data_IF_254815953136
#
_entry.id   IF_254815953136
#
_cell.length_a   1.000
_cell.length_b   1.000
_cell.length_c   1.000
_cell.angle_alpha   90.00
_cell.angle_beta   90.00
_cell.angle_gamma   90.00
#
_symmetry.space_group_name_H-M   'P 1'
#
loop_
_entity.id
_entity.type
_entity.pdbx_description
1 polymer ?
#
# COMPACT_ATOMS: atom_id res chain seq x y z
N UNK A 1 -18.06 -14.82 -4.81
CA UNK A 1 -17.67 -13.68 -2.83
C UNK A 1 -16.91 -13.02 -3.89
N UNK A 2 -17.07 -11.83 -4.03
CA UNK A 2 -16.39 -11.12 -5.04
C UNK A 2 -15.09 -10.47 -4.29
N UNK A 3 -14.14 -10.71 -4.93
CA UNK A 3 -12.84 -9.63 -4.28
C UNK A 3 -12.87 -8.18 -3.82
N UNK A 4 -13.35 -8.05 -2.90
CA UNK A 4 -13.15 -6.34 -2.40
C UNK A 4 -12.02 -6.00 -1.78
N UNK A 5 -11.50 -6.33 -1.90
CA UNK A 5 -9.69 -6.10 -0.94
C UNK A 5 -8.74 -6.38 -1.89
N UNK A 6 -7.52 -5.63 -2.11
CA UNK A 6 -6.41 -6.37 -2.65
C UNK A 6 -5.49 -6.12 -1.34
N UNK A 7 -3.83 -6.63 -1.61
CA UNK A 7 -2.73 -6.34 -0.45
C UNK A 7 -1.47 -6.15 -1.37
N UNK A 8 -1.19 -4.80 -0.51
CA UNK A 8 0.18 -4.22 -0.82
C UNK A 8 0.50 -4.95 0.21
N UNK A 9 2.08 -5.25 -0.06
CA UNK A 9 3.02 -6.11 0.56
C UNK A 9 4.41 -5.02 1.23
N UNK A 10 3.99 -5.42 2.52
CA UNK A 10 5.50 -4.45 3.63
C UNK A 10 6.72 -4.21 2.51
N UNK A 11 7.38 -5.39 2.01
CA UNK A 11 8.60 -5.77 1.65
C UNK A 11 8.48 -4.64 0.13
N UNK A 12 7.31 -4.80 -0.45
CA UNK A 12 7.06 -3.28 -1.48
C UNK A 12 7.69 -1.73 -1.29
N UNK A 13 7.06 -1.69 -0.10
CA UNK A 13 7.19 -0.84 0.47
C UNK A 13 8.43 0.10 1.16
N UNK A 14 9.21 -0.83 1.63
CA UNK A 14 10.84 -1.06 1.79
C UNK A 14 11.47 -0.60 0.22
N UNK A 15 11.12 -1.31 -0.20
CA UNK A 15 12.22 -1.14 -1.80
C UNK A 15 11.89 0.01 -2.46
N UNK A 16 10.28 1.02 -2.19
CA UNK A 16 10.22 2.12 -2.73
C UNK A 16 11.29 3.28 -2.12
N UNK A 17 11.76 2.88 -0.96
CA UNK A 17 12.15 4.01 0.05
C UNK A 17 13.86 3.59 -0.31
N UNK A 18 14.55 2.49 -0.40
CA UNK A 18 15.79 1.78 -0.62
C UNK A 18 16.60 2.72 -1.25
N UNK A 19 17.70 3.48 -0.46
CA UNK A 19 18.82 5.02 -1.28
C UNK A 19 20.08 3.95 -1.31
N UNK A 20 20.95 4.79 -1.98
CA UNK A 20 22.37 4.49 -2.55
C UNK A 20 23.27 4.94 -1.33
N UNK A 21 22.56 5.47 -0.51
CA UNK A 21 23.12 6.12 1.08
C UNK A 21 23.16 5.17 2.60
N UNK A 22 24.44 4.52 2.50
CA UNK A 22 24.59 3.76 3.78
C UNK A 22 23.72 4.52 5.03
N UNK A 23 23.91 5.99 5.43
CA UNK A 23 23.45 6.03 6.73
C UNK A 23 21.86 5.91 6.07
N UNK A 24 21.25 6.42 5.09
CA UNK A 24 19.79 6.28 5.07
C UNK A 24 19.16 5.12 4.82
N UNK A 25 20.39 4.10 4.73
CA UNK A 25 19.66 2.63 4.78
C UNK A 25 19.58 2.33 6.70
N UNK A 26 20.55 2.39 7.02
CA UNK A 26 20.54 1.91 8.39
C UNK A 26 19.14 2.62 9.29
N UNK A 27 19.02 4.09 8.84
CA UNK A 27 18.08 4.74 9.51
C UNK A 27 17.07 4.23 8.83
N UNK A 28 16.43 3.95 7.64
CA UNK A 28 15.24 3.05 7.36
C UNK A 28 15.15 1.45 8.20
N UNK A 29 16.31 1.03 8.05
CA UNK A 29 16.19 -0.19 8.99
C UNK A 29 15.79 0.04 10.11
N UNK A 30 16.11 0.88 10.78
CA UNK A 30 15.70 1.06 12.23
C UNK A 30 14.57 1.92 12.37
N UNK A 31 13.73 2.25 12.06
CA UNK A 31 12.33 2.85 11.68
C UNK A 31 11.61 1.40 10.96
N UNK A 32 11.88 0.28 10.25
CA UNK A 32 11.25 -0.86 9.92
C UNK A 32 11.17 -1.53 11.64
N UNK A 33 12.47 -1.93 11.60
CA UNK A 33 12.72 -2.63 13.12
C UNK A 33 11.55 -2.28 14.54
N UNK A 34 11.74 -0.89 14.67
CA UNK A 34 10.41 -0.07 15.29
C UNK A 34 8.99 -0.09 14.93
N UNK A 35 9.07 -0.25 13.77
CA UNK A 35 7.78 -0.43 13.12
C UNK A 35 7.27 -2.07 13.27
N UNK A 36 8.02 -3.40 13.36
CA UNK A 36 7.73 -4.29 13.55
C UNK A 36 7.86 -4.52 15.55
N UNK A 37 8.65 -3.66 15.82
CA UNK A 37 8.25 -3.73 17.57
C UNK A 37 6.76 -3.73 17.85
N UNK A 38 6.25 -2.12 17.55
CA UNK A 38 5.12 -1.82 17.24
C UNK A 38 3.84 -2.51 16.65
N UNK A 39 4.41 -4.15 15.88
CA UNK A 39 3.28 -5.08 15.59
C UNK A 39 2.56 -4.37 14.39
N UNK A 40 2.86 -3.16 14.06
CA UNK A 40 1.96 -2.51 12.96
C UNK A 40 3.48 -3.48 11.27
N UNK A 41 3.75 -4.09 11.73
CA UNK A 41 4.71 -4.42 10.06
C UNK A 41 5.60 -5.80 10.07
N UNK A 42 5.10 -6.53 9.67
CA UNK A 42 5.98 -8.08 9.63
C UNK A 42 6.29 -8.58 8.75
N UNK A 43 7.10 -9.13 8.30
CA UNK A 43 8.40 -10.16 7.32
C UNK A 43 6.78 -10.87 5.82
N UNK A 44 5.80 -10.77 6.44
CA UNK A 44 4.93 -11.91 5.68
C UNK A 44 3.40 -11.16 5.42
N UNK A 45 3.40 -9.84 6.16
CA UNK A 45 2.29 -8.94 6.61
C UNK A 45 2.04 -8.49 5.45
N UNK A 46 1.10 -7.97 4.83
CA UNK A 46 0.40 -6.62 4.02
C UNK A 46 -0.48 -5.82 4.31
N UNK A 47 -0.47 -4.66 3.82
CA UNK A 47 -1.85 -3.53 4.05
C UNK A 47 -3.01 -4.38 2.93
N UNK A 48 -4.08 -4.09 3.54
CA UNK A 48 -5.25 -4.21 2.62
C UNK A 48 -6.00 -3.25 2.23
N UNK A 49 -6.07 -3.19 1.00
CA UNK A 49 -6.89 -1.39 0.47
C UNK A 49 -8.17 -2.20 0.03
N UNK A 50 -9.26 -1.75 0.22
CA UNK A 50 -10.72 -1.80 -0.10
C UNK A 50 -10.96 -0.77 -1.20
N UNK A 51 -11.87 -0.73 -1.80
CA UNK A 51 -12.34 0.22 -3.01
C UNK A 51 -12.80 1.26 -2.61
N UNK A 52 -13.49 1.54 -1.14
CA UNK A 52 -13.87 2.49 -0.50
C UNK A 52 -12.98 3.10 1.05
N UNK A 53 -12.09 1.94 1.25
CA UNK A 53 -11.04 2.37 2.69
C UNK A 53 -10.02 1.52 2.45
N UNK A 54 -9.02 1.81 3.34
CA UNK A 54 -7.80 0.77 3.54
C UNK A 54 -8.69 0.20 4.99
N UNK A 55 -8.48 -1.28 5.08
CA UNK A 55 -8.64 -1.76 5.75
C UNK A 55 -7.79 -2.06 7.16
N UNK A 56 -6.40 -2.06 6.65
CA UNK A 56 -5.23 -1.80 7.88
C UNK A 56 -5.21 -0.66 7.66
N UNK A 57 -6.32 0.32 8.74
CA UNK A 57 -5.98 2.02 8.29
C UNK A 57 -4.96 2.17 9.21
N UNK A 58 -4.63 1.33 10.39
CA UNK A 58 -3.60 1.85 11.85
C UNK A 58 -2.73 1.58 11.26
N UNK A 59 -2.12 0.53 10.82
CA UNK A 59 -0.79 -0.32 9.98
C UNK A 59 -0.57 1.00 9.37
N UNK A 60 -1.14 1.15 8.22
CA UNK A 60 -0.45 1.72 7.36
C UNK A 60 -0.10 3.31 7.40
N UNK A 61 -1.01 4.07 7.93
CA UNK A 61 -1.16 5.23 8.69
C UNK A 61 -0.15 5.61 9.44
N UNK A 62 0.15 4.28 10.42
CA UNK A 62 1.49 4.48 11.20
C UNK A 62 2.86 4.21 10.82
N UNK A 63 2.83 3.17 9.88
CA UNK A 63 3.91 3.11 8.97
C UNK A 63 3.92 4.56 7.97
N UNK A 64 3.07 5.10 7.39
CA UNK A 64 3.57 6.31 6.50
C UNK A 64 3.86 7.14 7.09
N UNK A 65 3.35 7.62 8.40
CA UNK A 65 3.77 8.60 9.75
C UNK A 65 5.59 8.21 9.98
N UNK A 66 6.00 7.08 9.87
CA UNK A 66 7.28 6.40 10.62
C UNK A 66 8.31 6.59 9.88
N UNK A 67 7.83 6.26 8.54
CA UNK A 67 9.21 6.05 7.49
C UNK A 67 8.78 7.46 6.90
N UNK A 68 8.13 8.27 6.86
CA UNK A 68 8.18 10.01 5.93
C UNK A 68 8.66 10.97 6.98
N UNK A 69 8.57 10.94 8.72
CA UNK A 69 9.15 11.72 9.49
C UNK A 69 10.52 12.14 8.89
N UNK A 70 10.73 13.03 9.58
CA UNK A 70 12.56 13.48 9.61
C UNK A 70 13.21 12.64 10.66
N UNK A 71 14.79 12.24 10.77
CA UNK A 71 15.43 11.78 11.22
C UNK A 71 15.14 12.25 12.68
N UNK A 72 15.21 13.25 13.41
CA UNK A 72 15.19 14.20 14.21
C UNK A 72 13.61 13.98 15.45
N UNK A 73 12.51 13.85 14.56
CA UNK A 73 11.27 13.59 14.97
C UNK A 73 11.22 12.25 15.25
N UNK A 74 11.66 11.63 14.37
CA UNK A 74 12.07 10.05 14.54
C UNK A 74 12.70 9.68 15.94
N UNK A 75 13.77 9.93 16.39
CA UNK A 75 14.15 10.38 17.50
C UNK A 75 13.55 10.43 18.96
N UNK A 76 12.72 11.59 18.94
CA UNK A 76 12.01 12.33 19.82
C UNK A 76 11.04 10.96 19.89
N UNK A 77 10.23 10.51 19.08
CA UNK A 77 9.11 9.56 18.99
C UNK A 77 9.29 8.33 19.64
N UNK A 78 10.56 7.97 19.19
CA UNK A 78 10.73 6.99 19.52
C UNK A 78 11.19 6.40 21.45
N UNK A 79 11.72 8.15 22.00
CA UNK A 79 11.81 8.37 23.28
C UNK A 79 10.86 8.87 24.11
N UNK A 80 9.75 8.75 23.34
CA UNK A 80 8.55 8.98 24.07
C UNK A 80 8.05 7.59 24.25
N UNK A 81 8.20 6.96 25.71
CA UNK A 81 8.23 5.76 26.55
C UNK A 81 6.74 5.34 26.79
N UNK A 82 6.05 6.48 26.20
CA UNK A 82 4.33 6.23 26.12
C UNK A 82 3.77 6.62 24.80
N UNK A 83 3.23 5.58 24.06
CA UNK A 83 2.10 5.52 23.18
C UNK A 83 0.40 6.46 23.52
N UNK A 84 0.99 7.69 24.29
CA UNK A 84 0.07 8.40 25.01
C UNK A 84 -0.63 9.92 23.77
N UNK A 85 -1.48 9.41 23.33
CA UNK A 85 -2.70 9.53 22.90
C UNK A 85 -2.44 11.38 22.20
N UNK A 86 -1.36 11.18 21.67
CA UNK A 86 -1.17 12.23 20.20
C UNK A 86 -2.21 12.34 19.76
N UNK A 87 -3.09 13.13 19.93
CA UNK A 87 -4.24 13.52 18.90
C UNK A 87 -4.06 12.78 17.32
N UNK A 88 -5.09 11.90 17.55
CA UNK A 88 -5.40 11.40 16.12
C UNK A 88 -5.55 12.59 15.38
N UNK A 89 -4.99 12.70 14.15
CA UNK A 89 -4.50 13.70 13.03
C UNK A 89 -5.64 12.65 12.19
N UNK A 90 -6.88 13.37 11.88
CA UNK A 90 -7.89 12.85 11.48
C UNK A 90 -7.35 12.28 9.68
N UNK A 91 -6.46 11.67 9.42
CA UNK A 91 -5.75 11.10 8.77
C UNK A 91 -5.88 9.81 8.31
N UNK A 92 -7.71 9.83 7.95
CA UNK A 92 -8.06 8.70 8.13
C UNK A 92 -7.65 8.14 6.79
N UNK A 93 -7.57 6.78 6.51
CA UNK A 93 -7.32 6.22 4.63
C UNK A 93 -8.41 6.27 3.88
N UNK A 94 -9.54 6.61 3.90
CA UNK A 94 -10.62 7.02 2.99
C UNK A 94 -10.25 7.48 1.61
N UNK A 95 -11.16 6.61 1.08
CA UNK A 95 -10.77 7.68 -0.54
C UNK A 95 -11.03 9.17 -0.89
N UNK A 96 -11.76 9.35 -0.31
CA UNK A 96 -12.46 10.90 0.10
C UNK A 96 -10.65 11.87 0.90
N UNK A 97 -10.08 11.03 1.58
CA UNK A 97 -8.99 11.79 2.03
C UNK A 97 -7.50 11.29 2.14
N UNK A 98 -7.24 10.35 1.27
CA UNK A 98 -6.32 9.71 0.43
C UNK A 98 -5.48 11.51 -0.57
N UNK A 99 -5.89 11.96 -1.41
CA UNK A 99 -5.80 13.32 -1.96
C UNK A 99 -5.02 14.42 -1.08
N UNK A 100 -5.68 14.08 -0.23
CA UNK A 100 -5.49 15.08 1.61
C UNK A 100 -4.03 15.17 2.28
N UNK A 101 -3.86 14.10 1.97
CA UNK A 101 -2.36 13.10 2.86
C UNK A 101 -1.27 13.97 2.19
N UNK A 102 -0.25 13.82 3.43
CA UNK A 102 0.76 14.58 2.98
C UNK A 102 1.31 14.35 1.97
N UNK A 103 2.43 15.58 1.18
CA UNK A 103 2.76 15.04 0.01
C UNK A 103 3.78 13.75 -0.31
N UNK A 104 4.38 13.53 1.28
CA UNK A 104 5.43 12.75 1.16
C UNK A 104 4.75 11.04 0.86
N UNK A 105 3.64 11.34 2.04
CA UNK A 105 2.81 10.05 2.22
C UNK A 105 2.28 9.56 0.74
N UNK A 106 1.92 10.55 0.29
CA UNK A 106 1.37 10.00 -1.02
C UNK A 106 1.85 9.57 -1.76
N UNK A 107 3.32 10.20 -2.33
CA UNK A 107 4.39 9.65 -3.14
C UNK A 107 4.76 8.39 -2.59
N UNK A 108 5.15 8.16 -1.36
CA UNK A 108 5.62 6.66 -0.71
C UNK A 108 3.96 5.52 -1.52
N UNK A 109 3.82 5.68 -1.04
CA UNK A 109 2.26 4.80 -1.33
C UNK A 109 2.09 4.87 -2.74
N UNK A 110 2.49 5.76 -3.70
CA UNK A 110 2.54 5.60 -4.98
C UNK A 110 3.43 5.10 -5.74
N UNK A 111 4.60 4.78 -4.94
CA UNK A 111 5.41 3.82 -5.33
C UNK A 111 5.48 2.46 -5.25
N UNK A 112 5.22 2.59 -4.11
CA UNK A 112 4.77 1.21 -3.50
C UNK A 112 3.44 0.35 -4.26
N UNK A 113 2.83 1.14 -4.62
CA UNK A 113 1.76 0.97 -5.20
C UNK A 113 1.94 0.31 -7.01
N UNK A 114 2.89 1.33 -7.33
CA UNK A 114 3.97 0.96 -8.83
C UNK A 114 4.67 -0.59 -8.74
N UNK A 115 5.42 -0.31 -7.77
CA UNK A 115 6.06 -1.67 -7.58
C UNK A 115 4.81 -3.43 -7.11
N UNK A 116 3.77 -3.18 -6.59
CA UNK A 116 2.90 -3.62 -6.69
C UNK A 116 2.65 -4.29 -7.82
N UNK A 117 1.70 -3.50 -8.95
CA UNK A 117 1.36 -3.26 -9.93
C UNK A 117 2.73 -4.05 -11.32
N UNK A 118 3.93 -4.07 -11.16
CA UNK A 118 5.18 -4.71 -11.59
C UNK A 118 5.23 -6.01 -11.52
N UNK A 119 4.72 -7.02 -10.15
CA UNK A 119 4.67 -7.84 -9.61
C UNK A 119 3.53 -8.88 -10.53
N UNK A 120 2.51 -8.20 -11.39
CA UNK A 120 1.62 -8.92 -12.05
C UNK A 120 2.33 -9.23 -13.68
N UNK A 121 1.98 -10.00 -14.07
CA UNK A 121 2.28 -10.39 -15.34
C UNK A 121 2.24 -9.68 -16.54
N UNK A 122 0.45 -9.20 -16.39
CA UNK A 122 0.06 -8.62 -17.77
C UNK A 122 -0.84 -6.84 -16.66
N UNK A 123 -0.83 -5.81 -17.41
CA UNK A 123 -1.10 -4.60 -17.09
C UNK A 123 -2.95 -4.93 -17.38
N UNK A 124 -3.71 -3.92 -16.47
CA UNK A 124 -4.75 -3.87 -16.15
C UNK A 124 -5.66 -3.75 -17.41
N UNK A 125 -5.00 -2.97 -18.72
CA UNK A 125 -5.79 -3.21 -20.08
C UNK A 125 -5.81 -4.32 -20.29
N UNK A 126 -5.00 -5.08 -20.79
CA UNK A 126 -5.01 -6.77 -21.06
C UNK A 126 -6.06 -7.12 -20.45
N UNK A 127 -6.24 -7.40 -19.04
CA UNK A 127 -7.59 -7.78 -18.51
C UNK A 127 -9.04 -7.32 -18.71
N UNK A 128 -8.73 -6.00 -19.09
CA UNK A 128 -10.16 -5.06 -19.73
C UNK A 128 -10.40 -5.40 -20.87
N UNK A 129 -9.63 -5.67 -21.80
CA UNK A 129 -10.03 -6.54 -22.91
C UNK A 129 -10.30 -7.96 -23.36
N UNK A 130 -10.02 -8.78 -22.51
CA UNK A 130 -10.43 -10.12 -22.09
C UNK A 130 -11.78 -9.77 -21.59
N UNK A 131 -11.81 -9.07 -20.77
CA UNK A 131 -13.19 -8.58 -20.03
C UNK A 131 -14.04 -8.89 -21.27
N UNK A 132 -13.71 -7.41 -22.21
CA UNK A 132 -14.75 -6.96 -22.71
C UNK A 132 -15.06 -7.66 -23.97
N UNK A 133 -14.30 -8.25 -24.60
CA UNK A 133 -14.74 -9.40 -25.51
C UNK A 133 -15.29 -10.32 -24.83
N UNK A 134 -16.68 -10.56 -25.33
CA UNK A 134 -17.60 -12.05 -25.06
C UNK A 134 -17.12 -13.18 -25.53
N UNK A 135 -16.70 -13.24 -26.54
CA UNK A 135 -16.79 -14.25 -27.05
C UNK A 135 -15.20 -15.22 -26.65
N UNK A 136 -14.24 -13.99 -26.25
CA UNK A 136 -13.05 -14.95 -25.84
C UNK A 136 -13.27 -15.29 -24.46
N UNK A 137 -14.14 -14.22 -23.42
CA UNK A 137 -14.07 -14.47 -22.29
C UNK A 137 -15.11 -16.08 -21.95
N UNK A 138 -15.84 -15.88 -23.04
CA UNK A 138 -16.82 -17.58 -23.13
C UNK A 138 -16.30 -18.20 -23.31
N UNK A 139 -15.12 -18.38 -24.18
CA UNK A 139 -13.96 -19.75 -24.30
C UNK A 139 -13.25 -19.94 -22.97
N UNK A 140 -13.18 -19.01 -21.95
CA UNK A 140 -12.56 -19.73 -20.66
C UNK A 140 -12.92 -20.65 -19.92
N UNK A 141 -12.18 -21.38 -18.82
CA UNK A 141 -12.48 -22.26 -18.62
C UNK A 141 -13.27 -21.47 -17.16
N UNK A 142 -14.36 -21.69 -16.51
CA UNK A 142 -15.13 -21.07 -14.98
C UNK A 142 -13.72 -20.78 -13.99
N UNK A 143 -12.68 -21.70 -14.02
CA UNK A 143 -11.43 -21.50 -13.23
C UNK A 143 -11.04 -20.09 -14.01
N UNK A 144 -10.79 -19.72 -15.21
CA UNK A 144 -9.89 -18.50 -15.71
C UNK A 144 -11.12 -17.66 -15.74
N UNK A 145 -11.88 -17.73 -15.68
CA UNK A 145 -13.02 -16.77 -15.76
C UNK A 145 -12.87 -16.09 -14.14
N UNK A 146 -13.23 -16.92 -13.03
CA UNK A 146 -12.31 -16.41 -12.12
C UNK A 146 -11.48 -16.12 -11.36
N UNK A 147 -10.65 -16.58 -12.10
CA UNK A 147 -9.01 -15.88 -11.89
C UNK A 147 -9.01 -14.43 -12.58
N UNK A 148 -9.23 -14.51 -13.92
CA UNK A 148 -9.49 -12.99 -14.71
C UNK A 148 -10.14 -11.74 -13.79
N UNK A 149 -11.41 -12.22 -12.79
CA UNK A 149 -12.36 -11.74 -12.55
C UNK A 149 -11.44 -11.15 -11.01
N UNK A 150 -10.73 -11.83 -10.67
CA UNK A 150 -9.87 -11.81 -9.28
C UNK A 150 -8.96 -10.52 -9.52
N UNK A 151 -7.99 -10.92 -10.63
CA UNK A 151 -6.80 -10.20 -11.00
C UNK A 151 -7.22 -8.98 -11.39
N UNK A 152 -8.48 -8.98 -12.45
CA UNK A 152 -9.20 -7.46 -12.51
C UNK A 152 -9.18 -6.65 -11.23
N UNK A 153 -10.13 -7.09 -10.58
CA UNK A 153 -11.08 -6.37 -9.18
C UNK A 153 -9.58 -5.54 -8.68
N UNK A 154 -8.52 -6.53 -8.23
CA UNK A 154 -7.17 -6.14 -7.60
C UNK A 154 -6.74 -4.88 -8.16
N UNK A 155 -6.68 -5.18 -9.58
CA UNK A 155 -5.71 -4.34 -10.56
C UNK A 155 -6.72 -3.31 -10.33
N UNK A 156 -7.56 -3.15 -10.11
CA UNK A 156 -8.70 -1.50 -10.52
C UNK A 156 -8.34 -0.98 -9.19
N UNK A 157 -8.24 -1.66 -8.05
CA UNK A 157 -8.10 -0.82 -6.56
C UNK A 157 -7.02 -0.68 -6.57
N UNK A 158 -5.93 -0.76 -7.00
CA UNK A 158 -4.58 -0.83 -7.20
C UNK A 158 -4.47 0.66 -7.81
N UNK A 159 -4.82 0.77 -9.34
CA UNK A 159 -5.03 2.03 -10.50
C UNK A 159 -5.96 3.23 -10.11
N UNK A 160 -7.19 2.78 -9.24
CA UNK A 160 -7.54 3.88 -8.61
C UNK A 160 -6.69 4.43 -7.34
N UNK A 161 -6.13 3.87 -6.09
CA UNK A 161 -5.22 4.24 -5.77
C UNK A 161 -4.12 5.30 -5.99
N UNK A 162 -2.93 4.82 -7.24
CA UNK A 162 -2.76 5.75 -8.01
C UNK A 162 -3.34 7.00 -8.62
N UNK A 163 -4.30 6.73 -8.68
CA UNK A 163 -5.10 8.20 -9.54
C UNK A 163 -5.23 8.74 -8.35
N UNK A 164 -5.50 8.76 -6.90
CA UNK A 164 -5.90 9.14 -5.55
C UNK A 164 -4.71 10.13 -5.07
N UNK A 165 -3.49 9.54 -5.21
CA UNK A 165 -2.02 9.78 -4.96
C UNK A 165 -0.91 10.40 -6.20
N UNK A 166 -1.73 10.99 -6.97
CA UNK A 166 -1.73 11.38 -8.42
C UNK A 166 -0.91 12.70 -7.66
#
# INVERSE_FOLDING_TARGET
MNSRVHSVFFTLLLFSIGTDVEAERVLLYERWDYLCKLEMVGEEGAFVIGREEVLTEEELTTTLKVLCMPPEEFREFKDQDGWGDDKKEEDSLTITNIPKLKKSWRQLLRDSVLLTLQTYATDLKTEQDLLSNKEVYAKLSWREQQALQVRYGQKMILHQLLELTG
#
